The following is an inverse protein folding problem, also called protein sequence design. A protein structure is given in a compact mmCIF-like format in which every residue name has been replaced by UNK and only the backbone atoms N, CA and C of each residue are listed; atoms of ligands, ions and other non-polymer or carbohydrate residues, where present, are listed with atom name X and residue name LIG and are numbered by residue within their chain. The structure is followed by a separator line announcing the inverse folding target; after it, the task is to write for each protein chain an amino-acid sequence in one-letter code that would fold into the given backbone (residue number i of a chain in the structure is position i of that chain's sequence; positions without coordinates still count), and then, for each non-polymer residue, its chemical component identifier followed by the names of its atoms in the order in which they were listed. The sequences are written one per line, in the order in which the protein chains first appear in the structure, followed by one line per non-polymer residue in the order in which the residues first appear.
data_IF_727578142274
#
_entry.id   IF_727578142274
#
_cell.length_a   1.000
_cell.length_b   1.000
_cell.length_c   1.000
_cell.angle_alpha   90.00
_cell.angle_beta   90.00
_cell.angle_gamma   90.00
#
_symmetry.space_group_name_H-M   'P 1'
#
loop_
_entity.id
_entity.type
_entity.pdbx_description
1 polymer ?
#
# COMPACT_ATOMS: atom_id res chain seq x y z
N UNK A 1 1.10 -20.37 18.42
CA UNK A 1 -0.37 -20.08 17.88
C UNK A 1 0.09 -19.44 17.09
N UNK A 2 -0.72 -19.14 15.57
CA UNK A 2 -0.64 -18.77 14.28
C UNK A 2 -0.66 -16.89 14.45
N UNK A 3 0.65 -16.36 13.77
CA UNK A 3 0.37 -14.56 14.18
C UNK A 3 -0.85 -14.59 13.31
N UNK A 4 -1.94 -13.49 14.02
CA UNK A 4 -2.67 -12.95 12.97
C UNK A 4 -2.43 -11.79 12.42
N UNK A 5 -2.79 -11.77 10.90
CA UNK A 5 -2.60 -10.90 10.05
C UNK A 5 -3.51 -10.34 9.05
N UNK A 6 -4.02 -9.34 9.27
CA UNK A 6 -5.10 -8.85 8.75
C UNK A 6 -4.32 -7.72 7.43
N UNK A 7 -5.50 -7.96 6.36
CA UNK A 7 -4.97 -7.14 5.44
C UNK A 7 -6.58 -6.14 4.94
N UNK A 8 -6.14 -5.37 3.41
CA UNK A 8 -7.44 -5.19 2.76
C UNK A 8 -7.62 -5.89 1.46
N UNK A 9 -8.87 -6.88 1.97
CA UNK A 9 -9.42 -7.71 1.51
C UNK A 9 -10.02 -6.93 0.27
N UNK A 10 -10.48 -8.14 -0.68
CA UNK A 10 -10.78 -9.51 -0.66
C UNK A 10 -9.64 -10.33 -0.69
N UNK A 11 -9.57 -12.18 -0.24
CA UNK A 11 -8.79 -12.46 -1.19
C UNK A 11 -8.41 -12.44 -2.19
N UNK A 12 -7.25 -12.82 -2.82
CA UNK A 12 -7.06 -11.94 -4.18
C UNK A 12 -6.29 -10.73 -4.87
N UNK A 13 -6.37 -10.39 -3.87
CA UNK A 13 -5.61 -8.50 -3.74
C UNK A 13 -4.43 -8.58 -4.07
N UNK A 14 -3.99 -7.41 -4.12
CA UNK A 14 -2.68 -7.15 -4.27
C UNK A 14 -1.74 -7.16 -2.62
N UNK A 15 -2.66 -6.40 -1.64
CA UNK A 15 -2.30 -6.79 0.04
C UNK A 15 -2.05 -8.46 0.00
N UNK A 16 -3.10 -8.98 -0.49
CA UNK A 16 -2.68 -10.47 0.08
C UNK A 16 -1.45 -11.32 -0.52
N UNK A 17 -1.40 -10.72 -1.81
CA UNK A 17 0.05 -11.01 -2.60
C UNK A 17 1.55 -10.44 -1.60
N UNK A 18 1.09 -9.25 -1.28
CA UNK A 18 2.41 -9.05 -0.33
C UNK A 18 2.49 -9.49 0.38
N UNK A 19 1.31 -9.76 1.31
CA UNK A 19 1.52 -10.31 2.74
C UNK A 19 1.89 -11.51 2.33
N UNK A 20 1.80 -12.66 1.17
CA UNK A 20 2.28 -13.95 0.94
C UNK A 20 3.84 -13.96 0.31
N UNK A 21 4.25 -12.77 -0.28
CA UNK A 21 5.79 -12.65 -0.15
C UNK A 21 6.37 -12.14 0.72
N UNK A 22 6.15 -11.24 1.39
CA UNK A 22 6.75 -10.93 2.58
C UNK A 22 6.96 -12.39 3.64
N UNK A 23 5.79 -12.78 3.85
CA UNK A 23 5.86 -14.66 4.86
C UNK A 23 7.09 -15.38 4.24
N UNK A 24 6.98 -15.51 2.72
CA UNK A 24 7.98 -16.08 2.43
C UNK A 24 9.75 -15.89 1.98
N UNK A 25 9.35 -14.41 2.26
CA UNK A 25 10.99 -13.55 2.22
C UNK A 25 11.64 -13.78 3.27
N UNK A 26 13.14 -14.29 3.15
CA UNK A 26 13.98 -14.42 4.20
C UNK A 26 14.21 -13.19 5.10
N UNK A 27 14.35 -12.27 4.43
CA UNK A 27 14.06 -10.81 5.27
C UNK A 27 12.71 -10.48 5.72
N UNK A 28 11.72 -10.86 5.43
CA UNK A 28 10.34 -11.04 5.48
C UNK A 28 10.08 -12.01 7.19
N UNK A 29 8.83 -12.56 6.99
CA UNK A 29 7.72 -13.49 7.75
C UNK A 29 8.71 -14.77 7.71
N UNK A 30 9.34 -15.33 6.81
CA UNK A 30 9.82 -16.98 6.51
C UNK A 30 10.03 -17.45 8.04
N UNK A 31 9.39 -18.49 7.85
CA UNK A 31 9.22 -19.77 8.79
C UNK A 31 8.25 -19.50 10.07
N UNK A 32 7.09 -17.88 9.89
CA UNK A 32 6.08 -17.83 11.24
C UNK A 32 5.01 -18.38 10.32
N UNK A 33 4.38 -18.78 11.15
CA UNK A 33 2.98 -19.59 10.82
C UNK A 33 2.01 -18.09 11.47
N UNK A 34 1.08 -18.56 9.59
CA UNK A 34 0.74 -16.79 9.57
C UNK A 34 -0.84 -17.08 9.13
N UNK A 35 -2.03 -16.41 10.26
CA UNK A 35 -3.09 -16.90 9.81
C UNK A 35 -4.00 -15.29 9.27
N UNK A 36 -3.99 -15.02 7.55
CA UNK A 36 -4.35 -14.23 7.04
C UNK A 36 -6.66 -13.69 6.85
N UNK A 37 -6.35 -12.35 7.30
CA UNK A 37 -7.55 -12.81 7.30
C UNK A 37 -7.73 -10.65 6.69
N UNK A 38 -8.60 -11.07 5.56
CA UNK A 38 -9.34 -10.03 5.00
C UNK A 38 -9.96 -9.26 5.60
N UNK A 39 -9.84 -7.91 5.33
CA UNK A 39 -10.92 -6.86 6.01
C UNK A 39 -11.51 -5.69 4.72
N UNK A 40 -12.78 -5.68 5.17
CA UNK A 40 -13.31 -5.07 4.25
C UNK A 40 -12.83 -3.24 3.82
N UNK A 41 -12.12 -2.90 5.24
CA UNK A 41 -11.27 -1.53 4.75
C UNK A 41 -10.03 -1.05 5.80
N UNK A 42 -9.51 -0.13 5.41
CA UNK A 42 -7.96 -0.05 5.75
C UNK A 42 -7.98 0.31 7.34
N UNK A 43 -9.47 1.30 7.99
CA UNK A 43 -9.50 1.52 9.05
C UNK A 43 -9.77 0.49 10.07
N UNK A 44 -10.66 -0.53 9.44
CA UNK A 44 -10.74 -1.77 9.94
C UNK A 44 -9.85 -2.55 10.65
N UNK A 45 -8.83 -2.57 9.75
CA UNK A 45 -7.01 -3.42 9.81
C UNK A 45 -6.54 -2.95 11.30
N UNK A 46 -6.15 -1.71 10.99
CA UNK A 46 -5.37 -0.70 12.18
C UNK A 46 -6.45 -0.59 12.98
N UNK A 47 -7.47 -0.43 12.91
CA UNK A 47 -8.47 -0.48 14.29
C UNK A 47 -8.53 -2.11 15.37
N UNK A 48 -8.19 -3.15 13.81
CA UNK A 48 -8.08 -4.72 15.11
C UNK A 48 -6.72 -4.84 15.89
N UNK A 49 -5.47 -4.09 14.98
CA UNK A 49 -4.09 -4.14 15.59
C UNK A 49 -4.51 -2.91 16.27
N UNK A 50 -4.53 -1.93 16.52
CA UNK A 50 -4.27 -1.30 18.00
C UNK A 50 -5.34 -1.53 18.99
N UNK A 51 -6.68 -2.84 18.86
CA UNK A 51 -7.42 -3.06 20.05
C UNK A 51 -6.78 -4.59 20.40
N UNK A 52 -5.24 -5.27 20.21
CA UNK A 52 -5.51 -6.20 20.63
C UNK A 52 -5.45 -7.84 19.99
N UNK A 53 -7.41 -7.61 18.78
CA UNK A 53 -7.28 -8.84 18.13
C UNK A 53 -6.59 -9.12 16.51
N UNK A 54 -5.84 -8.30 16.00
CA UNK A 54 -4.62 -8.68 14.99
C UNK A 54 -3.31 -8.37 16.17
N UNK A 55 -2.51 -9.46 15.89
CA UNK A 55 -0.82 -9.30 16.00
C UNK A 55 -0.38 -8.49 14.80
N UNK A 56 -0.43 -8.74 13.51
CA UNK A 56 -0.15 -7.24 12.44
C UNK A 56 -1.30 -7.06 11.14
N UNK A 57 -1.25 -5.92 11.09
CA UNK A 57 -1.95 -5.49 9.41
C UNK A 57 -1.09 -4.85 8.37
N UNK A 58 -1.44 -5.32 7.33
CA UNK A 58 -0.82 -4.91 6.08
C UNK A 58 -1.74 -3.49 5.69
N UNK A 59 -1.14 -2.50 5.32
CA UNK A 59 -2.15 -1.41 4.58
C UNK A 59 -1.79 -0.64 3.55
N UNK A 60 -2.05 -0.28 2.59
CA UNK A 60 -1.32 0.11 1.61
C UNK A 60 -0.87 1.62 2.35
N UNK A 61 0.09 2.57 1.88
CA UNK A 61 0.24 4.01 2.33
C UNK A 61 0.44 5.09 1.47
N UNK A 62 0.81 4.45 0.05
CA UNK A 62 1.73 5.24 -1.02
C UNK A 62 1.60 4.11 -2.36
N UNK A 63 0.90 4.67 -3.48
CA UNK A 63 1.29 4.17 -4.50
C UNK A 63 1.92 5.10 -5.77
N UNK A 64 2.78 4.82 -6.04
CA UNK A 64 3.65 5.79 -7.16
C UNK A 64 3.12 6.85 -8.31
N UNK A 65 1.63 5.96 -8.65
CA UNK A 65 0.56 6.95 -9.70
C UNK A 65 -0.08 8.04 -9.03
N UNK A 66 -0.94 7.30 -7.89
CA UNK A 66 -2.15 7.98 -6.94
C UNK A 66 -1.87 8.42 -6.21
N UNK A 67 0.02 8.25 -5.46
CA UNK A 67 0.10 8.93 -3.97
C UNK A 67 0.11 8.17 -3.05
N UNK A 68 -0.10 8.99 -2.02
CA UNK A 68 -0.47 8.66 -0.18
C UNK A 68 -2.28 8.14 -0.54
N UNK A 69 -2.45 7.07 0.88
CA UNK A 69 -3.30 6.41 1.05
C UNK A 69 -3.98 7.35 1.95
N UNK A 70 -5.26 7.65 2.07
CA UNK A 70 -5.64 8.99 2.78
C UNK A 70 -6.23 8.47 3.95
N UNK A 71 -6.62 6.77 3.68
CA UNK A 71 -7.86 6.16 5.14
C UNK A 71 -6.50 5.43 6.03
N UNK A 72 -5.21 5.44 5.68
CA UNK A 72 -3.51 4.91 6.13
C UNK A 72 -3.80 6.06 7.05
N UNK A 73 -3.19 7.31 6.24
CA UNK A 73 -3.05 8.04 7.25
C UNK A 73 -3.91 8.67 7.96
N UNK A 74 -4.91 8.58 7.98
CA UNK A 74 -5.97 9.30 8.90
C UNK A 74 -6.16 8.19 10.08
N UNK A 75 -6.55 7.09 9.43
CA UNK A 75 -6.28 6.02 10.74
C UNK A 75 -5.10 5.94 11.82
N UNK A 76 -3.70 6.37 10.93
CA UNK A 76 -2.45 6.59 11.98
C UNK A 76 -2.52 7.48 12.66
N UNK A 77 -3.52 8.82 12.29
CA UNK A 77 -2.93 9.72 13.25
C UNK A 77 -4.55 9.71 14.69
N UNK A 78 -5.73 9.03 14.53
CA UNK A 78 -6.83 8.85 14.82
C UNK A 78 -6.16 7.70 15.86
N UNK A 79 -6.02 6.74 15.82
CA UNK A 79 -5.60 5.71 16.58
C UNK A 79 -4.01 5.75 17.54
N UNK A 80 -3.73 5.18 18.96
CA UNK A 80 -3.44 5.10 19.48
C UNK A 80 -2.06 4.16 19.32
N UNK A 81 -0.72 3.66 19.54
CA UNK A 81 -0.07 2.45 19.94
C UNK A 81 0.14 1.66 18.81
N UNK A 82 0.23 2.17 17.89
CA UNK A 82 0.64 1.61 16.25
C UNK A 82 1.91 2.07 15.81
N UNK A 83 2.30 0.89 15.33
CA UNK A 83 3.98 0.98 15.05
C UNK A 83 4.34 -0.02 13.95
N UNK A 84 4.96 0.81 13.13
CA UNK A 84 5.25 0.14 11.76
C UNK A 84 6.23 -0.44 11.81
N UNK A 85 6.21 -1.89 11.70
CA UNK A 85 7.33 -3.01 11.67
C UNK A 85 8.46 -2.93 10.75
N UNK A 86 7.62 -2.59 9.32
CA UNK A 86 8.44 -3.05 8.27
C UNK A 86 7.42 -2.09 7.34
N UNK A 87 8.03 -1.45 6.29
CA UNK A 87 7.16 -1.31 4.74
C UNK A 87 7.88 -2.15 4.08
N UNK A 88 7.01 -2.49 3.11
CA UNK A 88 6.92 -3.11 1.51
C UNK A 88 6.69 -2.52 0.27
N UNK A 89 7.78 -2.66 -0.47
CA UNK A 89 7.43 -2.58 -1.92
C UNK A 89 7.07 -3.47 -2.73
N UNK A 90 6.01 -3.09 -3.35
CA UNK A 90 4.86 -4.30 -3.92
C UNK A 90 5.08 -3.85 -5.58
N UNK A 91 5.40 -4.05 -6.58
CA UNK A 91 4.83 -4.32 -8.17
C UNK A 91 3.59 -4.45 -8.03
N UNK A 92 2.84 -3.71 -8.91
CA UNK A 92 1.47 -3.27 -9.14
C UNK A 92 1.45 -4.25 -10.50
N UNK A 93 0.98 -5.40 -10.84
CA UNK A 93 0.75 -5.88 -12.19
C UNK A 93 -0.73 -6.64 -12.29
N UNK A 94 -1.07 -6.13 -13.52
CA UNK A 94 -2.60 -6.49 -14.11
C UNK A 94 -2.25 -7.45 -14.92
N UNK A 95 -3.55 -8.35 -15.14
CA UNK A 95 -3.60 -9.45 -15.62
C UNK A 95 -5.03 -9.27 -16.70
N UNK A 96 -5.25 -10.03 -17.52
CA UNK A 96 -6.72 -9.81 -18.91
C UNK A 96 -7.07 -11.52 -18.19
N UNK A 97 -7.65 -11.90 -17.45
CA UNK A 97 -8.56 -13.26 -17.57
C UNK A 97 -9.85 -13.29 -18.13
N UNK A 98 -9.60 -14.49 -19.17
CA UNK A 98 -11.25 -14.79 -19.91
C UNK A 98 -11.52 -16.27 -20.91
N UNK A 99 -12.62 -16.51 -20.91
CA UNK A 99 -12.86 -17.99 -21.23
C UNK A 99 -12.86 -17.56 -22.93
N UNK A 100 -13.02 -16.50 -22.97
CA UNK A 100 -12.40 -16.56 -24.93
C UNK A 100 -10.79 -16.72 -25.32
N UNK A 101 -11.11 -17.23 -26.30
CA UNK A 101 -10.15 -17.87 -27.49
C UNK A 101 -9.59 -16.72 -28.02
N UNK A 102 -10.46 -15.55 -29.00
CA UNK A 102 -9.75 -14.66 -29.30
C UNK A 102 -10.50 -13.77 -28.56
N UNK A 103 -9.70 -13.03 -28.47
CA UNK A 103 -9.41 -11.38 -27.44
C UNK A 103 -10.66 -10.51 -28.60
N UNK A 104 -10.81 -10.62 -29.68
CA UNK A 104 -11.92 -10.12 -30.60
C UNK A 104 -13.19 -10.30 -30.12
N UNK A 105 -13.64 -11.01 -29.80
CA UNK A 105 -14.62 -11.70 -29.43
C UNK A 105 -15.57 -11.11 -27.76
N UNK A 106 -14.38 -10.58 -27.07
CA UNK A 106 -14.69 -10.45 -25.83
C UNK A 106 -15.51 -8.36 -26.03
N UNK A 107 -16.97 -8.45 -25.46
CA UNK A 107 -17.30 -7.84 -25.41
C UNK A 107 -17.67 -6.73 -24.12
N UNK A 108 -17.05 -7.15 -23.43
CA UNK A 108 -17.18 -6.97 -21.51
C UNK A 108 -15.97 -6.95 -21.04
N UNK A 109 -15.24 -6.04 -20.88
CA UNK A 109 -14.29 -5.97 -19.36
C UNK A 109 -14.67 -5.25 -18.00
N UNK A 110 -14.16 -6.52 -16.65
CA UNK A 110 -14.74 -5.91 -15.78
C UNK A 110 -13.44 -5.75 -14.71
N UNK A 111 -13.33 -4.55 -14.07
CA UNK A 111 -12.64 -4.28 -13.05
C UNK A 111 -13.00 -3.51 -11.80
N UNK A 112 -11.94 -2.85 -10.72
CA UNK A 112 -12.39 -1.73 -10.58
C UNK A 112 -11.58 -0.45 -11.52
N UNK A 113 -12.10 0.28 -10.89
CA UNK A 113 -12.21 1.66 -12.01
C UNK A 113 -10.69 1.99 -11.71
N UNK A 114 -9.78 2.01 -10.21
CA UNK A 114 -8.49 1.71 -10.51
C UNK A 114 -7.45 1.35 -11.72
N UNK A 115 -7.89 -0.03 -11.58
CA UNK A 115 -7.62 -1.16 -12.52
C UNK A 115 -8.01 -1.18 -13.53
N UNK A 116 -8.49 -0.82 -14.49
CA UNK A 116 -9.75 0.19 -15.47
C UNK A 116 -8.74 0.99 -16.14
N UNK A 117 -8.74 2.55 -15.47
CA UNK A 117 -7.86 3.39 -15.24
C UNK A 117 -6.62 3.24 -15.96
N UNK A 118 -5.89 2.28 -15.18
CA UNK A 118 -4.30 1.50 -15.12
C UNK A 118 -4.00 0.66 -16.64
N UNK A 119 -4.93 0.66 -17.16
CA UNK A 119 -4.65 -0.47 -18.42
C UNK A 119 -5.65 0.20 -19.67
N UNK A 120 -5.81 1.71 -19.62
CA UNK A 120 -6.56 2.41 -20.76
C UNK A 120 -5.73 2.37 -22.31
N UNK A 121 -4.61 2.53 -22.14
CA UNK A 121 -3.81 2.35 -23.59
C UNK A 121 -4.03 1.19 -24.24
N UNK A 122 -3.74 -0.29 -23.22
CA UNK A 122 -3.30 -1.43 -23.64
C UNK A 122 -5.61 -1.70 -24.15
N UNK A 123 -5.97 -1.51 -23.61
CA UNK A 123 -7.42 -1.61 -23.91
C UNK A 123 -8.30 -0.94 -24.95
N UNK A 124 -7.64 0.18 -25.40
CA UNK A 124 -7.78 0.94 -26.72
C UNK A 124 -7.49 0.01 -28.04
N UNK A 125 -5.94 -0.28 -27.58
CA UNK A 125 -5.24 -0.92 -28.39
C UNK A 125 -5.94 -2.53 -29.02
N UNK A 126 -5.88 -3.22 -27.95
CA UNK A 126 -6.29 -4.86 -28.23
C UNK A 126 -7.53 -4.87 -27.94
N UNK A 127 -9.08 -4.08 -27.48
CA UNK A 127 -9.75 -4.58 -26.85
C UNK A 127 -10.70 -2.58 -27.06
N UNK A 128 -10.69 -2.56 -28.26
CA UNK A 128 -11.27 -0.67 -28.41
C UNK A 128 -12.74 -1.01 -28.59
N UNK A 129 -13.59 -1.58 -28.91
CA UNK A 129 -14.98 -2.10 -28.97
C UNK A 129 -15.71 -2.70 -27.76
N UNK A 130 -14.96 -3.51 -26.47
CA UNK A 130 -14.78 -3.95 -25.37
C UNK A 130 -15.38 -2.52 -24.34
N UNK A 131 -16.85 -2.85 -23.47
CA UNK A 131 -17.53 -2.15 -22.56
C UNK A 131 -16.97 -2.14 -21.73
N UNK A 132 -16.10 -1.07 -20.62
CA UNK A 132 -15.24 -1.07 -19.53
C UNK A 132 -16.17 -1.47 -18.52
N UNK A 133 -16.33 -1.97 -17.18
CA UNK A 133 -17.43 -1.89 -16.63
C UNK A 133 -16.82 -2.16 -15.30
N UNK A 134 -17.20 -0.81 -14.22
CA UNK A 134 -16.95 -1.46 -12.99
C UNK A 134 -17.21 -1.67 -12.11
N UNK A 135 -16.59 -2.76 -11.33
CA UNK A 135 -16.72 -3.52 -9.78
C UNK A 135 -15.82 -3.02 -8.43
N UNK A 136 -16.46 -3.35 -7.38
CA UNK A 136 -16.15 -2.78 -6.40
C UNK A 136 -14.99 -3.36 -5.72
N UNK A 137 -13.92 -4.75 -6.53
CA UNK A 137 -13.05 -5.01 -6.53
C UNK A 137 -12.43 -5.84 -7.91
N UNK A 138 -11.14 -6.32 -8.30
CA UNK A 138 -10.99 -6.76 -8.62
C UNK A 138 -11.32 -8.62 -9.07
N UNK A 139 -11.23 -8.59 -7.88
CA UNK A 139 -11.61 -10.50 -7.43
C UNK A 139 -13.05 -10.33 -7.67
N UNK A 140 -13.81 -9.38 -7.43
CA UNK A 140 -15.78 -9.36 -7.98
C UNK A 140 -16.05 -9.34 -9.33
N UNK A 141 -14.30 -8.67 -10.20
CA UNK A 141 -14.98 -8.58 -11.54
C UNK A 141 -14.16 -10.02 -12.03
N UNK A 142 -13.51 -11.30 -11.62
CA UNK A 142 -13.68 -12.67 -11.60
C UNK A 142 -14.99 -12.87 -11.40
N UNK A 143 -15.90 -12.72 -10.84
CA UNK A 143 -17.20 -13.49 -10.60
C UNK A 143 -17.84 -13.21 -11.93
N UNK A 144 -17.97 -11.99 -12.49
CA UNK A 144 -18.77 -11.53 -13.66
C UNK A 144 -18.30 -12.09 -15.26
N UNK A 145 -16.50 -12.28 -15.20
CA UNK A 145 -15.97 -12.81 -16.16
C UNK A 145 -16.18 -14.29 -16.40
N UNK A 146 -16.87 -15.21 -15.32
CA UNK A 146 -17.28 -16.34 -15.51
C UNK A 146 -18.34 -16.91 -15.65
N UNK A 147 -19.15 -15.93 -15.71
CA UNK A 147 -20.54 -15.71 -16.14
C UNK A 147 -20.86 -15.92 -17.80
N UNK A 148 -20.16 -15.05 -18.67
CA UNK A 148 -20.12 -14.62 -19.91
C UNK A 148 -18.75 -15.17 -20.43
N UNK A 149 -18.98 -16.26 -21.92
CA UNK A 149 -17.57 -16.31 -22.66
C UNK A 149 -17.70 -15.05 -23.12
N UNK A 150 -17.75 -13.98 -23.44
CA UNK A 150 -17.41 -12.85 -24.23
C UNK A 150 -17.03 -11.81 -23.25
N UNK A 151 -16.83 -12.18 -21.63
CA UNK A 151 -16.45 -11.08 -20.70
C UNK A 151 -15.14 -11.70 -20.31
N UNK A 152 -14.25 -10.79 -19.88
CA UNK A 152 -13.24 -11.05 -18.90
C UNK A 152 -13.09 -9.74 -17.95
N UNK A 153 -12.52 -10.11 -17.28
CA UNK A 153 -11.55 -9.09 -16.06
C UNK A 153 -10.10 -8.88 -15.79
N UNK A 154 -9.73 -7.65 -15.62
CA UNK A 154 -8.23 -7.62 -15.38
C UNK A 154 -8.03 -7.52 -13.89
N UNK A 155 -7.32 -8.17 -13.42
CA UNK A 155 -7.21 -8.62 -12.22
C UNK A 155 -5.55 -9.14 -11.60
N UNK A 156 -5.51 -9.11 -10.71
CA UNK A 156 -4.05 -9.13 -10.05
C UNK A 156 -3.53 -10.44 -10.06
N UNK A 157 -2.52 -11.06 -10.47
CA UNK A 157 -2.09 -12.43 -10.98
C UNK A 157 -2.57 -13.64 -9.57
N UNK A 158 -2.84 -12.96 -8.32
CA UNK A 158 -3.10 -13.56 -7.27
C UNK A 158 -4.28 -13.88 -7.51
N UNK A 159 -5.12 -13.04 -8.02
CA UNK A 159 -6.91 -13.24 -7.90
C UNK A 159 -7.05 -14.17 -9.04
N UNK A 160 -5.88 -14.13 -10.20
CA UNK A 160 -5.82 -15.28 -11.35
C UNK A 160 -5.65 -16.85 -11.18
N UNK A 161 -4.63 -16.87 -9.71
CA UNK A 161 -4.52 -18.44 -9.50
C UNK A 161 -5.95 -18.97 -9.04
N UNK A 162 -7.12 -18.17 -8.43
CA UNK A 162 -8.28 -18.35 -7.95
C UNK A 162 -9.61 -19.28 -9.19
N UNK A 163 -9.38 -18.75 -9.94
CA UNK A 163 -9.95 -19.04 -11.53
C UNK A 163 -9.23 -20.07 -11.99
N UNK A 164 -10.52 -20.79 -12.67
CA UNK A 164 -9.91 -21.80 -13.90
C UNK A 164 -10.06 -21.00 -15.12
N UNK A 165 -10.39 -19.81 -15.21
CA UNK A 165 -10.05 -19.01 -16.38
C UNK A 165 -8.66 -18.51 -16.44
N UNK A 166 -8.51 -18.85 -18.14
CA UNK A 166 -6.69 -18.59 -18.47
C UNK A 166 -6.50 -17.48 -18.52
N UNK A 167 -5.32 -16.86 -18.01
CA UNK A 167 -4.97 -15.68 -18.11
C UNK A 167 -4.29 -15.74 -19.93
N UNK A 168 -4.81 -13.88 -20.92
CA UNK A 168 -4.78 -14.18 -21.86
C UNK A 168 -3.77 -12.93 -22.19
N UNK A 169 -3.39 -11.95 -21.17
CA UNK A 169 -2.35 -10.86 -21.43
C UNK A 169 -2.03 -11.03 -19.75
N UNK A 170 -0.60 -10.77 -19.94
CA UNK A 170 -0.08 -10.33 -18.43
C UNK A 170 0.93 -8.79 -18.70
N UNK A 171 0.52 -8.10 -17.49
CA UNK A 171 1.88 -6.87 -17.61
C UNK A 171 0.72 -5.73 -18.49
N UNK A 172 -0.27 -5.42 -18.19
CA UNK A 172 -1.33 -4.81 -19.14
C UNK A 172 -1.43 -3.64 -18.75
N UNK A 173 -0.88 -3.35 -17.24
CA UNK A 173 -1.16 -1.94 -17.04
C UNK A 173 0.28 -0.87 -17.51
N UNK A 174 -0.35 0.48 -18.39
CA UNK A 174 0.29 1.71 -18.67
C UNK A 174 1.72 2.00 -18.49
N UNK A 175 2.00 1.69 -16.67
CA UNK A 175 2.99 2.01 -16.31
C UNK A 175 3.38 1.08 -15.77
N UNK A 176 4.59 0.54 -16.27
CA UNK A 176 5.67 -0.97 -15.80
C UNK A 176 6.20 -1.07 -14.61
N UNK A 177 6.32 0.27 -14.10
CA UNK A 177 7.14 0.89 -12.72
C UNK A 177 6.14 0.96 -11.47
N UNK A 178 4.75 0.77 -11.89
CA UNK A 178 3.78 1.26 -11.07
C UNK A 178 4.30 0.31 -9.50
N UNK A 179 4.54 1.14 -8.49
CA UNK A 179 4.63 -0.18 -7.32
C UNK A 179 3.63 0.90 -5.74
N UNK A 180 3.61 -0.11 -5.12
CA UNK A 180 2.71 0.45 -4.06
C UNK A 180 3.72 -0.30 -2.77
N UNK A 181 3.57 0.78 -1.69
CA UNK A 181 4.21 1.15 -0.44
C UNK A 181 3.31 0.64 0.30
N UNK A 182 3.33 -0.51 1.02
CA UNK A 182 2.61 -1.19 2.26
C UNK A 182 3.56 -0.93 3.49
N UNK A 183 2.79 -0.44 4.37
CA UNK A 183 3.49 -0.58 5.80
C UNK A 183 2.55 -1.88 6.29
N UNK A 184 3.52 -3.07 7.25
CA UNK A 184 3.47 -3.59 8.13
C UNK A 184 3.07 -3.20 9.58
N UNK A 185 1.79 -3.07 10.39
CA UNK A 185 1.74 -2.34 11.52
C UNK A 185 1.43 -3.41 12.49
N UNK A 186 2.12 -3.45 14.00
CA UNK A 186 1.52 -3.85 14.77
C UNK A 186 1.52 -2.83 16.14
N UNK A 187 1.80 -3.85 17.08
CA UNK A 187 1.74 -2.60 18.62
C UNK A 187 3.18 -2.59 19.18
N UNK A 188 3.98 -3.06 18.39
CA UNK A 188 5.76 -3.36 18.95
C UNK A 188 6.59 -2.56 18.27
N UNK A 189 7.29 -2.22 18.64
CA UNK A 189 8.72 -1.63 18.11
C UNK A 189 9.19 -2.52 17.39
N UNK A 190 10.07 -1.80 15.98
CA UNK A 190 10.28 -2.59 15.11
C UNK A 190 11.80 -3.08 15.78
N UNK A 191 12.59 -4.17 15.72
CA UNK A 191 14.07 -4.47 16.55
C UNK A 191 14.80 -3.66 16.07
N UNK A 192 14.90 -2.72 14.89
CA UNK A 192 15.90 -2.27 14.30
C UNK A 192 15.37 -1.32 12.91
N UNK A 193 15.98 -0.54 12.15
CA UNK A 193 15.17 0.27 10.99
C UNK A 193 16.29 1.13 10.33
N UNK A 194 16.22 1.28 9.33
CA UNK A 194 16.93 2.85 8.21
C UNK A 194 16.08 3.91 7.74
N UNK A 195 15.04 3.51 8.17
CA UNK A 195 13.58 5.08 7.91
C UNK A 195 13.23 4.98 9.19
N UNK A 196 12.09 5.92 9.63
CA UNK A 196 11.62 6.34 11.17
C UNK A 196 10.52 7.49 10.36
N UNK A 197 8.90 6.90 10.88
CA UNK A 197 7.96 7.67 9.91
C UNK A 197 7.37 8.70 11.49
N UNK A 198 7.52 9.73 10.67
CA UNK A 198 6.61 10.57 11.89
C UNK A 198 5.11 11.55 11.44
N UNK A 199 4.25 11.47 12.21
CA UNK A 199 3.03 12.11 12.06
C UNK A 199 2.99 13.50 13.25
N UNK A 200 3.01 14.95 12.65
CA UNK A 200 2.59 16.46 13.62
C UNK A 200 1.98 17.05 13.01
N UNK A 201 1.34 17.78 14.07
CA UNK A 201 0.60 19.08 13.91
C UNK A 201 1.26 20.29 13.95
N UNK A 202 0.85 21.43 13.89
CA UNK A 202 1.38 22.79 13.97
C UNK A 202 0.88 23.33 14.86
N UNK A 203 0.93 24.14 16.30
CA UNK A 203 -0.09 24.91 16.60
C UNK A 203 -0.67 25.87 16.08
N UNK A 204 -0.09 26.44 14.88
CA UNK A 204 -0.72 27.42 14.03
C UNK A 204 -0.46 27.23 12.56
N UNK A 205 -1.37 27.42 11.67
CA UNK A 205 -1.48 27.53 10.04
C UNK A 205 -0.97 29.28 10.15
N UNK A 206 0.45 29.42 10.23
CA UNK A 206 1.05 30.81 9.88
C UNK A 206 2.28 30.33 8.45
N UNK A 207 2.69 31.96 8.13
CA UNK A 207 3.69 31.64 6.80
C UNK A 207 5.13 31.21 8.11
N UNK A 208 5.83 30.15 6.89
CA UNK A 208 6.67 29.70 7.97
C UNK A 208 6.73 28.40 8.97
N UNK A 209 5.32 28.23 9.27
CA UNK A 209 5.21 27.20 10.82
C UNK A 209 5.86 26.25 10.13
N UNK A 210 5.58 25.37 9.10
CA UNK A 210 6.20 24.24 8.39
C UNK A 210 7.65 23.84 8.19
N UNK A 211 8.23 25.16 7.41
CA UNK A 211 9.57 25.34 8.11
C UNK A 211 10.50 25.46 9.06
N UNK A 212 9.91 25.78 10.16
CA UNK A 212 10.66 25.13 11.39
C UNK A 212 10.88 23.50 11.79
N UNK A 213 10.17 23.11 11.97
CA UNK A 213 9.90 21.96 11.85
C UNK A 213 10.81 20.73 11.08
N UNK A 214 10.60 21.54 10.16
CA UNK A 214 12.05 21.20 8.31
C UNK A 214 13.40 20.88 8.77
N UNK A 215 13.09 22.79 9.37
CA UNK A 215 14.46 23.30 9.62
C UNK A 215 15.39 22.16 10.79
N UNK A 216 14.50 21.42 11.75
CA UNK A 216 15.43 20.60 12.70
C UNK A 216 16.24 19.58 11.83
N UNK A 217 15.62 19.17 10.89
CA UNK A 217 16.12 17.43 10.09
C UNK A 217 17.13 18.46 9.06
N UNK A 218 16.79 19.80 8.68
CA UNK A 218 18.16 19.80 7.64
C UNK A 218 19.14 20.68 8.17
N UNK A 219 19.28 20.91 9.63
CA UNK A 219 19.97 21.16 9.99
C UNK A 219 21.34 20.21 10.72
N UNK A 220 20.76 19.54 10.66
CA UNK A 220 21.25 17.67 10.96
C UNK A 220 21.62 17.00 9.86
N UNK A 221 21.57 17.53 8.61
CA UNK A 221 22.07 16.64 7.63
C UNK A 221 20.75 15.42 7.42
N UNK A 222 19.75 15.48 7.69
CA UNK A 222 18.72 14.22 7.90
C UNK A 222 17.74 14.09 6.90
N UNK A 223 17.84 13.30 5.82
CA UNK A 223 17.28 13.05 4.44
C UNK A 223 15.68 13.20 4.94
N UNK A 224 14.64 13.39 4.01
CA UNK A 224 13.62 13.24 4.33
C UNK A 224 13.10 12.48 3.22
N UNK A 225 12.63 11.21 3.25
CA UNK A 225 12.36 10.42 2.03
C UNK A 225 10.61 10.57 1.60
N UNK A 226 10.28 10.96 2.56
CA UNK A 226 8.53 11.42 2.15
C UNK A 226 8.34 12.52 3.23
N UNK A 227 7.20 13.38 2.01
CA UNK A 227 6.79 14.59 3.29
C UNK A 227 5.19 14.40 2.09
N UNK A 228 4.39 14.22 3.22
CA UNK A 228 2.95 14.54 3.18
C UNK A 228 2.00 15.45 4.23
N UNK A 229 1.28 16.28 3.29
CA UNK A 229 0.01 17.41 3.94
C UNK A 229 -1.19 16.74 3.91
N UNK A 230 -1.81 17.09 5.06
CA UNK A 230 -3.11 16.21 5.08
C UNK A 230 -4.14 17.22 5.90
N UNK A 231 -5.58 17.77 5.25
CA UNK A 231 -6.26 18.42 6.41
C UNK A 231 -6.92 17.65 7.53
N UNK A 232 -7.19 18.36 8.86
CA UNK A 232 -7.57 17.77 9.63
C UNK A 232 -8.74 17.29 10.03
N UNK A 233 -9.30 17.89 8.71
CA UNK A 233 -11.08 17.62 9.05
C UNK A 233 -11.89 18.53 9.90
N UNK A 234 -11.11 19.13 11.05
CA UNK A 234 -11.98 19.26 12.02
C UNK A 234 -12.10 21.02 11.75
N UNK A 235 -11.17 21.84 10.85
CA UNK A 235 -11.10 23.18 10.47
C UNK A 235 -10.48 23.56 9.48
N UNK A 236 -10.73 24.20 8.73
CA UNK A 236 -10.70 24.69 7.41
C UNK A 236 -8.73 25.71 7.97
N UNK A 237 -7.85 25.17 7.49
CA UNK A 237 -6.31 25.60 7.42
C UNK A 237 -5.54 25.00 8.49
N UNK A 238 -6.40 24.02 8.85
CA UNK A 238 -5.44 23.03 9.70
C UNK A 238 -4.69 21.71 9.49
N UNK A 239 -3.67 21.68 9.55
CA UNK A 239 -3.12 20.61 8.34
C UNK A 239 -2.41 19.42 9.44
N UNK A 240 -2.16 18.55 9.44
CA UNK A 240 -1.72 16.79 9.81
C UNK A 240 -0.15 17.23 8.60
N UNK A 241 1.31 16.63 9.16
CA UNK A 241 2.17 16.76 8.33
C UNK A 241 2.91 14.86 8.70
N UNK A 242 2.74 14.45 7.43
CA UNK A 242 3.33 12.66 7.56
C UNK A 242 5.36 12.99 7.23
N UNK A 243 6.46 12.42 7.52
CA UNK A 243 7.12 12.82 6.89
C UNK A 243 8.10 11.26 7.50
N UNK A 244 8.61 11.06 6.26
CA UNK A 244 9.21 9.49 6.16
C UNK A 244 11.30 10.16 6.60
N UNK A 245 11.82 10.11 7.25
CA UNK A 245 13.41 10.32 7.29
C UNK A 245 14.23 9.24 7.13
N UNK A 246 14.99 9.19 6.26
CA UNK A 246 16.39 8.27 6.91
C UNK A 246 17.16 7.93 7.78
N UNK A 247 17.44 7.20 8.44
CA UNK A 247 17.68 6.75 9.91
C UNK A 247 16.87 6.43 10.57
N UNK A 248 17.78 5.79 11.98
CA UNK A 248 16.78 5.44 12.66
C UNK A 248 16.49 6.30 14.38
N UNK A 249 15.45 5.80 14.64
CA UNK A 249 15.40 7.12 15.63
C UNK A 249 15.55 7.08 17.31
N UNK A 250 16.40 5.99 17.39
CA UNK A 250 17.36 5.94 18.42
C UNK A 250 18.80 6.37 17.85
N UNK A 251 19.29 6.68 16.79
CA UNK A 251 20.34 7.04 16.40
C UNK A 251 20.53 8.47 17.21
N UNK A 252 21.62 9.32 17.40
CA UNK A 252 22.34 10.47 18.28
C UNK A 252 21.25 11.35 17.62
N UNK A 253 21.96 11.92 16.34
CA UNK A 253 20.92 12.99 15.74
C UNK A 253 19.51 13.11 15.23
N UNK A 254 18.87 11.71 14.62
CA UNK A 254 17.47 11.79 14.57
C UNK A 254 16.95 11.99 16.23
N UNK A 255 16.82 11.19 17.03
CA UNK A 255 16.99 11.70 18.57
C UNK A 255 16.52 12.84 18.91
N UNK A 256 18.01 13.29 18.45
CA UNK A 256 17.75 15.06 19.13
C UNK A 256 16.79 15.72 18.59
N UNK A 257 16.75 15.46 16.95
CA UNK A 257 15.77 15.92 15.99
C UNK A 257 14.68 16.05 16.83
N UNK A 258 14.32 14.31 17.27
CA UNK A 258 12.82 14.49 17.74
C UNK A 258 12.56 15.31 18.93
N UNK A 259 13.07 14.94 19.77
CA UNK A 259 13.45 15.89 20.76
C UNK A 259 13.34 17.76 20.71
N UNK A 260 13.67 17.77 19.57
CA UNK A 260 13.73 19.50 19.17
C UNK A 260 12.69 19.85 18.66
N UNK A 261 11.95 18.77 17.74
CA UNK A 261 10.55 19.08 17.08
C UNK A 261 9.86 19.23 18.13
N UNK A 262 9.66 18.88 19.41
CA UNK A 262 8.37 18.86 20.22
C UNK A 262 8.20 20.68 20.61
N UNK A 263 9.49 20.97 20.65
CA UNK A 263 9.38 23.02 20.37
C UNK A 263 8.58 23.40 19.37
N UNK A 264 7.95 23.03 18.13
CA UNK A 264 8.01 23.13 17.20
C UNK A 264 6.53 22.79 16.38
N UNK A 265 5.92 21.57 17.10
CA UNK A 265 4.60 20.62 16.92
C UNK A 265 3.89 20.97 18.13
N UNK A 266 2.31 20.87 17.59
CA UNK A 266 1.63 21.03 18.34
C UNK A 266 1.28 19.17 19.35
N UNK A 267 1.30 18.53 18.75
CA UNK A 267 1.35 16.95 18.71
C UNK A 267 2.37 16.28 17.57
N UNK A 268 3.19 15.26 18.29
CA UNK A 268 4.08 14.77 17.31
C UNK A 268 3.96 13.00 17.57
N UNK A 269 3.81 12.00 16.40
CA UNK A 269 3.38 11.18 17.05
C UNK A 269 4.85 10.16 16.52
N UNK A 270 5.47 9.24 16.71
CA UNK A 270 6.56 8.07 16.19
C UNK A 270 5.86 7.16 15.96
N UNK A 271 5.78 7.09 14.38
CA UNK A 271 4.83 5.87 13.82
C UNK A 271 6.13 4.72 13.89
N UNK A 272 7.05 4.41 14.33
CA UNK A 272 8.20 3.82 14.10
C UNK A 272 8.88 3.64 13.43
N UNK A 273 10.25 3.78 13.91
CA UNK A 273 11.68 2.80 13.11
C UNK A 273 11.53 1.74 12.36
N UNK A 274 11.82 1.38 11.31
CA UNK A 274 11.84 0.17 10.22
C UNK A 274 12.56 0.10 9.18
N UNK A 275 12.66 -1.14 8.56
CA UNK A 275 13.54 -1.57 7.42
C UNK A 275 12.51 -1.53 6.14
N UNK A 276 12.69 -1.06 4.64
CA UNK A 276 12.07 -1.21 3.80
C UNK A 276 12.68 -2.47 2.54
N UNK A 277 11.48 -3.48 3.28
CA UNK A 277 11.64 -4.36 1.94
C UNK A 277 11.32 -4.63 0.38
N UNK A 278 12.35 -4.34 -0.31
CA UNK A 278 11.99 -4.45 -2.13
C UNK A 278 11.40 -5.54 -2.35
N UNK A 279 9.77 -6.11 -2.25
CA UNK A 279 9.72 -7.52 -3.01
C UNK A 279 9.77 -7.43 -4.71
N UNK A 280 10.18 -6.09 -5.43
CA UNK A 280 10.27 -6.24 -6.92
C UNK A 280 11.08 -7.39 -7.39
N UNK A 281 11.90 -7.71 -6.50
CA UNK A 281 13.14 -9.04 -6.56
C UNK A 281 12.71 -10.15 -6.73
N UNK A 282 11.44 -10.60 -5.95
CA UNK A 282 10.93 -12.05 -5.93
C UNK A 282 10.41 -12.38 -7.42
N UNK A 283 10.86 -11.89 -8.42
CA UNK A 283 10.01 -12.09 -9.90
C UNK A 283 11.27 -13.07 -10.38
N UNK A 284 11.01 -14.38 -9.97
CA UNK A 284 11.98 -15.20 -11.07
C UNK A 284 11.82 -14.97 -12.41
N UNK A 285 12.47 -15.32 -13.02
CA UNK A 285 12.50 -14.80 -14.90
C UNK A 285 11.84 -15.87 -15.58
N UNK A 286 10.69 -16.29 -15.42
CA UNK A 286 9.43 -16.96 -16.14
C UNK A 286 8.13 -16.40 -16.92
N UNK A 287 9.07 -15.81 -17.97
CA UNK A 287 8.00 -15.62 -19.25
C UNK A 287 8.47 -14.33 -19.91
N UNK A 288 8.94 -13.49 -20.15
CA UNK A 288 9.69 -12.73 -21.42
C UNK A 288 10.22 -13.80 -22.31
N UNK A 289 9.65 -14.35 -22.85
CA UNK A 289 10.27 -15.13 -24.66
C UNK A 289 8.51 -15.23 -25.22
N UNK A 290 8.87 -14.02 -26.33
CA UNK A 290 8.26 -14.33 -27.19
C UNK A 290 6.97 -13.81 -27.78
#
# INVERSE_FOLDING_TARGET
MPLNLGYLGPAGTHSEAAVLAWRDHPQGGQGIDLSLQPYPSIPQVLKQVAQGTLDLGLVPVENAIEGSVSATLDSVWQLEGLQIQQALLWPIEQVLVTGATDLATIENVYSHPQALGQCQQWLEHWLPQAHLLATRSTTEALAHAQMEATSAAIVSPRAAEATALPVRAAGIQDHPDNVTRFWLVGREEAPGGHHTSLAFSLPANVPGALGKPLGVFASRHLNLSRIESRPTKRSLGEYLFFVDVEGHGHDPALAAALIELQAHTEVVKHLGSYDLLDLQAARSPAGRDG
#
